data_IF_223557230630
#
_entry.id   IF_223557230630
#
_cell.length_a   1.000
_cell.length_b   1.000
_cell.length_c   1.000
_cell.angle_alpha   90.00
_cell.angle_beta   90.00
_cell.angle_gamma   90.00
#
_symmetry.space_group_name_H-M   'P 1'
#
loop_
_entity.id
_entity.type
_entity.pdbx_description
1 polymer ?
#
# COMPACT_ATOMS: atom_id res chain seq x y z
N UNK A 1 2.34 55.59 0.46
CA UNK A 1 3.80 56.58 0.38
C UNK A 1 4.55 56.50 2.02
N UNK A 2 5.45 55.25 2.74
CA UNK A 2 6.10 55.55 3.48
C UNK A 2 7.20 53.87 3.00
N UNK A 3 8.50 54.06 2.78
CA UNK A 3 9.74 53.17 2.50
C UNK A 3 9.82 53.01 3.55
N UNK A 4 10.76 51.88 3.38
CA UNK A 4 12.04 50.72 4.13
C UNK A 4 12.53 49.59 3.25
N UNK A 5 13.93 50.16 2.52
CA UNK A 5 15.09 49.81 2.78
C UNK A 5 15.92 48.80 3.13
N UNK A 6 16.85 48.75 2.21
CA UNK A 6 17.79 47.66 2.22
C UNK A 6 18.55 47.92 1.46
N UNK A 7 19.78 48.73 1.62
CA UNK A 7 21.38 48.80 0.69
C UNK A 7 22.42 48.28 1.78
N UNK A 8 23.37 47.41 1.44
CA UNK A 8 25.08 48.14 1.82
C UNK A 8 25.14 46.72 2.51
N UNK A 9 26.07 45.84 2.40
CA UNK A 9 27.67 45.68 2.30
C UNK A 9 28.65 45.01 2.26
N UNK A 10 29.45 44.34 1.38
CA UNK A 10 30.26 43.59 1.36
C UNK A 10 31.54 43.84 2.66
N UNK A 11 32.52 42.85 3.21
CA UNK A 11 33.38 42.67 3.88
C UNK A 11 34.44 41.52 3.49
N UNK A 12 35.98 41.93 3.23
CA UNK A 12 36.27 40.78 2.81
C UNK A 12 37.73 39.96 3.73
N UNK A 13 37.91 38.81 3.54
CA UNK A 13 40.05 38.82 3.60
C UNK A 13 40.33 38.21 5.30
N UNK A 14 40.96 36.66 5.37
CA UNK A 14 42.24 37.09 5.40
C UNK A 14 42.51 35.41 5.08
N UNK A 15 43.42 35.19 4.45
CA UNK A 15 44.77 33.78 4.19
C UNK A 15 45.43 32.97 5.44
N UNK A 16 45.83 32.13 5.40
CA UNK A 16 47.50 31.86 5.81
C UNK A 16 48.08 30.41 4.98
N UNK A 17 49.11 30.71 4.89
CA UNK A 17 49.01 29.33 3.41
C UNK A 17 50.49 28.58 4.50
N UNK A 18 51.67 28.28 3.23
CA UNK A 18 53.15 27.69 3.60
C UNK A 18 53.21 26.37 4.06
N UNK A 19 53.49 24.70 3.50
CA UNK A 19 54.60 25.06 2.30
C UNK A 19 55.03 23.65 2.45
N UNK A 20 55.53 22.95 1.24
CA UNK A 20 55.91 22.11 0.55
C UNK A 20 57.57 21.98 0.98
N UNK A 21 57.97 20.87 0.76
CA UNK A 21 59.29 20.08 0.24
C UNK A 21 60.24 19.38 1.37
N UNK A 22 60.78 17.93 1.05
CA UNK A 22 61.88 17.27 0.49
C UNK A 22 61.76 15.91 1.36
N UNK A 23 61.73 14.87 0.16
CA UNK A 23 62.32 13.65 0.28
C UNK A 23 63.95 14.08 -0.10
N UNK A 24 64.99 13.15 0.21
CA UNK A 24 65.19 11.56 0.29
C UNK A 24 65.78 11.24 1.40
N UNK A 25 66.17 9.41 1.63
CA UNK A 25 67.42 8.85 1.44
C UNK A 25 67.11 7.25 1.40
N UNK A 26 67.87 6.84 0.46
CA UNK A 26 67.46 5.06 0.43
C UNK A 26 69.04 4.63 1.28
N UNK A 27 68.20 3.44 1.76
CA UNK A 27 69.17 2.20 2.57
C UNK A 27 69.59 0.74 3.00
N UNK A 28 69.29 0.36 2.14
CA UNK A 28 69.47 -0.99 1.80
C UNK A 28 69.13 -1.64 3.30
N UNK A 29 68.75 -3.42 3.52
CA UNK A 29 68.94 -4.78 3.62
C UNK A 29 67.72 -5.42 3.22
N UNK A 30 68.38 -6.49 1.75
CA UNK A 30 68.54 -7.70 2.05
C UNK A 30 67.78 -8.57 2.60
N UNK A 31 67.41 -9.78 2.21
CA UNK A 31 67.37 -10.60 1.03
C UNK A 31 66.81 -12.14 1.21
N UNK A 32 66.20 -12.29 -0.02
CA UNK A 32 66.36 -13.84 0.09
C UNK A 32 64.82 -15.05 0.84
N UNK A 33 64.23 -15.40 -0.58
CA UNK A 33 63.77 -16.49 -0.08
C UNK A 33 62.18 -17.22 0.14
N UNK A 34 61.32 -17.37 -0.65
CA UNK A 34 60.51 -18.98 -0.92
C UNK A 34 59.81 -19.24 0.59
N UNK A 35 58.75 -18.51 0.68
CA UNK A 35 57.54 -19.50 0.88
C UNK A 35 55.93 -18.94 -0.20
N UNK A 36 55.32 -20.09 -0.32
CA UNK A 36 54.58 -20.17 -1.22
C UNK A 36 53.23 -20.15 0.13
N UNK A 37 52.58 -19.49 0.28
CA UNK A 37 51.24 -19.74 1.07
C UNK A 37 50.14 -18.21 0.88
N UNK A 38 49.04 -18.86 -0.13
CA UNK A 38 47.55 -18.97 0.36
C UNK A 38 46.82 -17.56 0.39
N UNK A 39 46.52 -16.97 -0.19
CA UNK A 39 45.99 -15.56 -0.69
C UNK A 39 45.00 -15.75 -1.85
N UNK A 40 44.13 -16.38 -1.65
CA UNK A 40 43.24 -17.05 -2.80
C UNK A 40 41.71 -16.79 -1.60
N UNK A 41 41.14 -15.97 -1.14
CA UNK A 41 40.24 -16.15 -0.23
C UNK A 41 39.36 -15.30 0.68
N UNK A 42 39.30 -13.82 -0.37
CA UNK A 42 38.41 -12.51 -0.29
C UNK A 42 38.21 -12.24 -1.03
N UNK A 43 38.13 -12.58 -2.31
CA UNK A 43 37.26 -11.91 -3.42
C UNK A 43 35.76 -12.67 -3.63
N UNK A 44 35.44 -13.53 -3.05
CA UNK A 44 34.36 -14.67 -3.17
C UNK A 44 33.25 -14.49 -2.15
N UNK A 45 32.78 -13.65 -1.04
CA UNK A 45 32.61 -13.85 -0.19
C UNK A 45 31.40 -12.22 -0.81
N UNK A 46 31.57 -11.70 -1.60
CA UNK A 46 30.71 -9.89 -1.84
C UNK A 46 29.89 -10.51 -3.46
N UNK A 47 30.07 -11.78 -4.35
CA UNK A 47 28.82 -11.89 -4.98
C UNK A 47 27.92 -13.19 -4.54
N UNK A 48 28.21 -13.27 -3.52
CA UNK A 48 26.74 -14.01 -3.24
C UNK A 48 25.79 -13.87 -2.56
N UNK A 49 25.51 -12.28 -2.55
CA UNK A 49 24.23 -11.99 -1.61
C UNK A 49 23.35 -11.51 -2.35
N UNK A 50 23.22 -11.15 -3.71
CA UNK A 50 22.23 -10.70 -4.64
C UNK A 50 21.40 -11.65 -5.17
N UNK A 51 21.34 -13.27 -4.84
CA UNK A 51 20.49 -13.97 -5.23
C UNK A 51 19.57 -14.67 -3.83
N UNK A 52 18.82 -13.47 -4.09
CA UNK A 52 17.23 -13.96 -3.61
C UNK A 52 17.48 -15.45 -3.42
N UNK A 53 16.78 -15.89 -2.26
CA UNK A 53 16.97 -18.27 -3.06
C UNK A 53 15.67 -18.46 -3.92
N UNK A 54 15.94 -19.23 -4.60
CA UNK A 54 14.94 -19.00 -5.61
C UNK A 54 13.54 -20.38 -4.90
N UNK A 55 13.72 -20.24 -4.10
CA UNK A 55 12.63 -20.78 -3.19
C UNK A 55 11.44 -19.46 -2.50
N UNK A 56 11.98 -18.27 -2.68
CA UNK A 56 11.45 -17.58 -1.79
C UNK A 56 10.68 -16.57 -2.87
N UNK A 57 11.12 -16.39 -4.04
CA UNK A 57 11.06 -16.07 -4.78
C UNK A 57 9.67 -16.31 -5.70
N UNK A 58 9.86 -17.85 -5.98
CA UNK A 58 8.67 -18.34 -6.14
C UNK A 58 7.54 -19.08 -4.92
N UNK A 59 7.90 -18.52 -3.69
CA UNK A 59 6.66 -18.41 -3.10
C UNK A 59 6.06 -16.98 -3.19
N UNK A 60 6.70 -16.02 -3.24
CA UNK A 60 5.95 -15.20 -3.56
C UNK A 60 5.19 -14.70 -4.43
N UNK A 61 5.35 -15.42 -5.92
CA UNK A 61 4.90 -15.79 -6.98
C UNK A 61 3.40 -16.81 -6.82
N UNK A 62 3.76 -17.25 -5.82
CA UNK A 62 2.70 -18.28 -5.46
C UNK A 62 1.96 -17.41 -4.26
N UNK A 63 1.81 -16.47 -3.59
CA UNK A 63 1.12 -15.89 -2.76
C UNK A 63 0.83 -14.78 -3.59
N UNK A 64 1.22 -14.42 -4.44
CA UNK A 64 0.43 -13.40 -5.34
C UNK A 64 -0.81 -13.99 -5.73
N UNK A 65 -0.70 -15.25 -6.46
CA UNK A 65 -1.89 -15.74 -7.59
C UNK A 65 -2.33 -16.21 -6.45
N UNK A 66 -2.33 -16.48 -5.27
CA UNK A 66 -3.16 -17.10 -4.30
C UNK A 66 -3.81 -15.36 -3.69
N UNK A 67 -3.22 -14.53 -3.77
CA UNK A 67 -4.15 -13.05 -3.86
C UNK A 67 -5.18 -12.91 -4.71
N UNK A 68 -4.92 -13.43 -5.42
CA UNK A 68 -5.86 -13.16 -6.81
C UNK A 68 -7.13 -13.61 -6.29
N UNK A 69 -6.77 -15.22 -6.23
CA UNK A 69 -8.04 -15.97 -6.16
C UNK A 69 -8.70 -15.98 -4.74
N UNK A 70 -7.79 -15.38 -3.79
CA UNK A 70 -8.78 -14.63 -2.13
C UNK A 70 -9.76 -13.69 -2.91
N UNK A 71 -9.29 -12.98 -3.64
CA UNK A 71 -10.16 -11.69 -3.33
C UNK A 71 -10.97 -11.82 -4.76
N UNK A 72 -10.83 -12.61 -6.03
CA UNK A 72 -12.10 -13.46 -6.21
C UNK A 72 -13.09 -14.19 -5.47
N UNK A 73 -12.59 -14.84 -4.84
CA UNK A 73 -13.33 -15.80 -3.85
C UNK A 73 -14.43 -14.85 -3.08
N UNK A 74 -13.98 -13.69 -2.15
CA UNK A 74 -14.38 -12.07 -1.11
C UNK A 74 -15.46 -11.77 -2.25
N UNK A 75 -15.18 -10.99 -3.14
CA UNK A 75 -15.47 -10.15 -4.29
C UNK A 75 -17.00 -11.34 -5.07
N UNK A 76 -16.53 -12.46 -5.33
CA UNK A 76 -17.74 -13.18 -5.82
C UNK A 76 -18.72 -14.31 -5.03
N UNK A 77 -18.74 -13.37 -3.40
CA UNK A 77 -19.85 -14.39 -2.55
C UNK A 77 -20.70 -13.18 -2.76
N UNK A 78 -22.37 -14.54 -2.65
CA UNK A 78 -23.50 -13.98 -3.13
C UNK A 78 -24.03 -12.93 -1.85
N UNK A 79 -23.50 -12.64 -0.98
CA UNK A 79 -24.13 -11.27 -0.10
C UNK A 79 -22.91 -10.13 0.05
N UNK A 80 -21.90 -10.73 -0.76
CA UNK A 80 -20.56 -9.23 -0.48
C UNK A 80 -21.52 -8.06 -1.88
N UNK A 81 -21.71 -7.10 -0.75
CA UNK A 81 -22.59 -5.92 -1.54
C UNK A 81 -21.34 -4.48 -1.71
N UNK A 82 -21.43 -3.23 -2.38
CA UNK A 82 -20.93 -2.04 -1.94
C UNK A 82 -20.42 -1.09 -0.73
N UNK A 83 -21.51 -1.94 -0.07
CA UNK A 83 -21.67 -1.49 1.57
C UNK A 83 -20.49 -2.50 2.13
N UNK A 84 -20.07 -3.29 1.85
CA UNK A 84 -19.04 -4.21 2.49
C UNK A 84 -17.35 -3.63 1.90
N UNK A 85 -16.22 -3.79 2.90
CA UNK A 85 -14.92 -3.52 2.09
C UNK A 85 -14.01 -4.53 2.41
N UNK A 86 -13.03 -5.21 2.14
CA UNK A 86 -12.34 -6.48 2.37
C UNK A 86 -10.94 -6.95 2.01
N UNK A 87 -9.87 -6.46 2.87
CA UNK A 87 -8.51 -6.23 2.16
C UNK A 87 -8.09 -8.31 2.95
N UNK A 88 -7.34 -8.25 1.85
CA UNK A 88 -6.38 -9.93 2.12
C UNK A 88 -5.07 -9.39 1.92
N UNK A 89 -4.16 -10.01 2.95
CA UNK A 89 -2.66 -10.09 2.87
C UNK A 89 -1.98 -11.60 2.76
N UNK A 90 -1.69 -12.14 2.09
CA UNK A 90 -0.68 -13.39 2.04
C UNK A 90 0.77 -13.69 2.21
N UNK A 91 0.95 -14.42 3.10
CA UNK A 91 2.08 -14.26 3.61
C UNK A 91 2.67 -15.59 3.71
N UNK A 92 3.03 -16.45 2.71
CA UNK A 92 3.12 -18.06 2.61
C UNK A 92 2.63 -18.91 2.79
N UNK A 93 1.49 -18.71 2.65
CA UNK A 93 0.06 -19.33 2.42
C UNK A 93 -0.93 -19.08 3.31
N UNK A 94 -0.27 -18.19 4.61
CA UNK A 94 -0.85 -17.97 6.06
C UNK A 94 -1.68 -16.21 5.03
N UNK A 95 -2.89 -16.51 5.61
CA UNK A 95 -4.14 -15.41 5.05
C UNK A 95 -4.58 -14.49 6.17
N UNK A 96 -4.41 -13.06 6.40
CA UNK A 96 -4.84 -12.10 6.85
C UNK A 96 -6.20 -11.43 6.51
N UNK A 97 -7.31 -11.79 6.87
CA UNK A 97 -8.51 -10.97 6.59
C UNK A 97 -8.68 -9.88 7.21
N UNK A 98 -8.63 -7.95 7.02
CA UNK A 98 -9.30 -7.16 7.44
C UNK A 98 -10.07 -6.63 6.61
N UNK A 99 -11.05 -5.87 7.06
CA UNK A 99 -12.08 -4.66 6.48
C UNK A 99 -13.10 -4.45 7.57
N UNK A 100 -14.10 -4.48 6.73
CA UNK A 100 -15.63 -4.10 7.64
C UNK A 100 -16.81 -4.89 6.59
N UNK A 101 -17.61 -5.37 7.20
CA UNK A 101 -19.25 -5.86 6.85
C UNK A 101 -20.56 -5.42 7.28
N UNK A 102 -21.40 -5.50 6.71
CA UNK A 102 -22.71 -4.75 7.36
C UNK A 102 -23.17 -6.17 8.21
N UNK A 103 -22.77 -7.37 8.18
CA UNK A 103 -23.57 -8.39 8.91
C UNK A 103 -22.83 -9.18 9.57
N UNK A 104 -22.83 -9.89 10.48
CA UNK A 104 -21.90 -10.56 11.40
C UNK A 104 -21.97 -12.03 10.98
N UNK A 105 -22.70 -12.94 9.74
CA UNK A 105 -22.90 -13.97 9.26
C UNK A 105 -21.55 -14.20 8.82
N UNK A 106 -21.58 -12.73 7.79
CA UNK A 106 -20.73 -12.19 6.58
C UNK A 106 -19.19 -13.03 6.88
N UNK A 107 -18.93 -12.19 7.39
CA UNK A 107 -17.44 -12.31 8.72
C UNK A 107 -16.78 -13.86 8.71
N UNK A 108 -17.53 -14.62 8.96
CA UNK A 108 -17.72 -16.13 9.21
C UNK A 108 -17.70 -16.91 7.55
N UNK A 109 -18.68 -16.88 7.01
CA UNK A 109 -19.04 -17.02 5.57
C UNK A 109 -17.65 -17.18 5.06
N UNK A 110 -17.15 -15.31 4.54
CA UNK A 110 -15.88 -15.30 4.00
C UNK A 110 -15.05 -16.03 4.64
N UNK A 111 -14.57 -16.11 5.74
CA UNK A 111 -13.41 -16.79 6.18
C UNK A 111 -13.42 -18.53 5.49
N UNK A 112 -14.90 -19.44 5.41
CA UNK A 112 -14.98 -20.63 5.24
C UNK A 112 -14.22 -20.54 3.81
N UNK A 113 -15.29 -19.76 3.12
CA UNK A 113 -14.69 -19.76 2.21
C UNK A 113 -13.27 -19.47 1.47
N UNK A 114 -12.50 -18.78 1.77
CA UNK A 114 -11.27 -18.23 1.89
C UNK A 114 -10.38 -19.67 2.16
N UNK A 115 -10.54 -20.07 3.74
CA UNK A 115 -10.09 -21.40 3.77
C UNK A 115 -9.85 -22.23 3.23
N UNK A 116 -11.48 -22.55 2.81
CA UNK A 116 -11.03 -23.46 0.95
C UNK A 116 -10.29 -23.28 -0.08
N UNK A 117 -9.94 -22.34 -0.52
CA UNK A 117 -8.75 -22.51 -1.52
C UNK A 117 -7.76 -22.82 -1.32
N UNK A 118 -7.34 -23.79 -2.52
CA UNK A 118 -6.13 -24.57 -2.71
C UNK A 118 -4.73 -23.96 -2.43
N UNK A 119 -3.91 -23.92 -1.18
CA UNK A 119 -2.54 -23.10 -0.93
C UNK A 119 -2.88 -22.38 0.20
N UNK A 120 -4.16 -22.29 0.67
CA UNK A 120 -4.48 -21.14 2.57
C UNK A 120 -4.03 -22.42 2.97
N UNK A 121 -3.11 -22.40 3.84
CA UNK A 121 -2.82 -23.19 5.36
C UNK A 121 -3.01 -22.45 6.45
N UNK A 122 -3.89 -21.08 6.62
CA UNK A 122 -4.69 -20.47 7.88
C UNK A 122 -5.03 -19.25 7.30
N UNK A 123 -5.90 -18.96 8.25
CA UNK A 123 -6.65 -17.85 7.92
C UNK A 123 -6.95 -17.20 9.23
N UNK A 124 -6.31 -15.91 9.34
CA UNK A 124 -6.33 -15.32 10.72
C UNK A 124 -8.04 -14.06 9.74
N UNK A 125 -9.31 -14.18 10.72
CA UNK A 125 -9.85 -13.27 10.59
C UNK A 125 -10.26 -11.82 11.37
N UNK A 126 -9.76 -10.73 10.87
CA UNK A 126 -10.17 -9.74 11.58
C UNK A 126 -10.93 -8.37 11.06
N UNK A 127 -11.79 -9.01 10.41
CA UNK A 127 -12.86 -8.46 9.42
C UNK A 127 -14.02 -8.02 10.75
N UNK A 128 -13.67 -7.13 10.61
CA UNK A 128 -15.18 -5.96 11.67
C UNK A 128 -16.40 -5.51 11.27
N UNK A 129 -17.32 -6.25 12.78
CA UNK A 129 -18.99 -6.22 11.88
C UNK A 129 -19.20 -4.42 11.88
N UNK A 130 -19.98 -3.93 11.48
CA UNK A 130 -20.36 -2.44 11.61
C UNK A 130 -21.26 -2.52 12.32
N UNK A 131 -21.46 -1.59 13.50
CA UNK A 131 -23.05 -1.17 14.22
C UNK A 131 -24.19 -1.37 13.33
N UNK A 132 -25.17 -2.52 14.10
CA UNK A 132 -26.50 -1.77 13.62
C UNK A 132 -26.96 -0.41 13.92
N UNK A 133 -27.42 0.39 12.52
CA UNK A 133 -27.59 1.83 12.91
C UNK A 133 -28.33 1.91 11.57
N UNK A 134 -29.49 2.07 11.61
CA UNK A 134 -30.80 2.91 10.64
C UNK A 134 -30.03 4.28 9.88
N UNK A 135 -29.84 5.12 10.97
CA UNK A 135 -29.15 6.17 10.34
C UNK A 135 -27.99 5.85 9.64
N UNK A 136 -27.00 4.96 9.50
CA UNK A 136 -26.01 4.55 8.85
C UNK A 136 -26.11 4.08 7.60
N UNK A 137 -27.26 3.11 7.71
CA UNK A 137 -28.30 1.99 6.78
C UNK A 137 -29.21 3.39 5.81
N UNK A 138 -29.56 4.24 6.01
CA UNK A 138 -29.83 5.52 5.63
C UNK A 138 -28.86 6.43 4.73
N UNK A 139 -27.75 6.76 5.20
CA UNK A 139 -26.63 7.09 4.89
C UNK A 139 -26.00 6.52 3.89
N UNK A 140 -26.03 5.07 3.84
CA UNK A 140 -25.53 4.01 3.03
C UNK A 140 -26.21 4.22 1.48
N UNK A 141 -27.63 4.29 1.39
CA UNK A 141 -29.02 3.80 0.53
C UNK A 141 -28.17 5.53 -0.32
N UNK A 142 -28.11 6.60 0.46
CA UNK A 142 -28.49 8.29 0.27
C UNK A 142 -27.52 8.33 -0.36
N UNK A 143 -26.17 7.80 -0.09
CA UNK A 143 -24.52 8.30 -0.92
C UNK A 143 -24.80 7.40 -1.89
N UNK A 144 -25.24 5.81 -2.33
CA UNK A 144 -25.20 5.25 -2.88
C UNK A 144 -26.04 5.45 -3.97
N UNK A 145 -27.51 6.02 -3.80
CA UNK A 145 -27.97 6.52 -5.24
C UNK A 145 -27.46 7.83 -5.71
N UNK A 146 -26.69 8.87 -4.69
CA UNK A 146 -25.97 9.78 -5.24
C UNK A 146 -24.74 9.88 -5.99
N UNK A 147 -24.00 8.75 -6.02
CA UNK A 147 -22.84 7.89 -6.85
C UNK A 147 -23.60 7.47 -8.24
N UNK A 148 -24.10 6.34 -7.98
CA UNK A 148 -24.66 5.14 -8.94
C UNK A 148 -25.48 5.56 -9.55
N UNK A 149 -26.65 6.99 -9.24
CA UNK A 149 -27.42 7.22 -10.76
C UNK A 149 -27.09 8.40 -11.31
N UNK A 150 -25.62 9.05 -11.16
CA UNK A 150 -25.17 9.78 -11.61
C UNK A 150 -24.35 9.87 -13.12
N UNK A 151 -24.68 10.40 -14.05
CA UNK A 151 -24.12 9.86 -15.61
C UNK A 151 -22.67 9.47 -15.67
N UNK A 152 -22.08 10.37 -14.90
CA UNK A 152 -20.68 9.68 -14.27
C UNK A 152 -20.11 8.47 -14.09
N UNK A 153 -20.94 7.94 -13.57
CA UNK A 153 -21.08 6.20 -13.04
C UNK A 153 -21.84 5.27 -13.19
N UNK A 154 -22.72 5.86 -14.64
CA UNK A 154 -23.76 4.56 -15.07
C UNK A 154 -23.14 3.20 -15.58
N UNK A 155 -21.49 3.29 -15.67
CA UNK A 155 -21.20 2.27 -16.22
C UNK A 155 -20.63 1.26 -15.43
N UNK A 156 -20.52 1.66 -14.08
CA UNK A 156 -20.09 0.92 -12.66
C UNK A 156 -21.34 0.63 -11.77
N UNK A 157 -22.50 1.10 -12.21
CA UNK A 157 -23.67 0.94 -11.57
C UNK A 157 -24.00 -0.77 -12.45
N UNK A 158 -23.89 -0.91 -13.78
CA UNK A 158 -24.08 -1.76 -14.17
C UNK A 158 -23.18 -3.21 -14.16
N UNK A 159 -22.01 -2.83 -13.66
CA UNK A 159 -20.75 -3.98 -13.51
C UNK A 159 -21.81 -5.12 -12.19
N UNK A 160 -21.43 -5.89 -12.29
CA UNK A 160 -21.75 -7.37 -11.37
C UNK A 160 -21.07 -7.03 -9.84
N UNK A 161 -19.63 -6.59 -9.96
CA UNK A 161 -19.38 -5.90 -8.75
C UNK A 161 -18.83 -4.59 -9.47
N UNK A 162 -19.85 -3.63 -8.61
CA UNK A 162 -19.16 -2.42 -8.60
C UNK A 162 -18.18 -1.61 -7.97
N UNK A 163 -17.22 -0.73 -8.47
CA UNK A 163 -15.79 -0.58 -7.49
C UNK A 163 -15.31 -0.05 -6.70
N UNK A 164 -17.02 0.73 -6.17
CA UNK A 164 -17.14 1.86 -5.11
C UNK A 164 -17.86 1.60 -4.51
N UNK A 165 -16.89 1.39 -3.07
CA UNK A 165 -17.43 0.52 -2.02
C UNK A 165 -17.84 2.13 -1.01
N UNK A 166 -18.63 1.66 -0.12
CA UNK A 166 -19.28 2.83 0.81
C UNK A 166 -19.61 2.41 2.34
N UNK A 167 -18.95 2.67 3.27
CA UNK A 167 -18.22 1.90 4.08
C UNK A 167 -18.92 3.33 5.55
N UNK A 168 -19.80 2.94 6.23
CA UNK A 168 -20.34 3.97 7.23
C UNK A 168 -19.95 3.41 8.22
N UNK A 169 -19.56 3.94 9.57
CA UNK A 169 -19.26 3.61 11.07
C UNK A 169 -19.44 4.33 11.91
N UNK A 170 -20.94 4.81 12.48
CA UNK A 170 -20.79 6.05 13.28
C UNK A 170 -20.75 7.33 12.67
N UNK A 171 -21.94 7.56 11.61
CA UNK A 171 -21.78 8.62 10.80
C UNK A 171 -21.20 8.69 10.22
N UNK A 172 -19.58 8.35 9.52
CA UNK A 172 -18.51 8.10 8.93
C UNK A 172 -18.29 7.93 7.92
N UNK A 173 -18.46 8.29 6.82
CA UNK A 173 -18.25 7.56 5.58
C UNK A 173 -16.76 7.18 4.75
N UNK A 174 -16.43 6.14 4.74
CA UNK A 174 -15.09 5.92 4.00
C UNK A 174 -15.70 5.28 2.40
N UNK A 175 -15.29 6.05 1.48
CA UNK A 175 -15.35 5.27 0.08
C UNK A 175 -13.96 4.83 -0.24
N UNK A 176 -14.44 3.71 -0.16
CA UNK A 176 -12.68 2.67 -1.34
C UNK A 176 -13.29 2.47 -2.79
N UNK A 177 -11.95 1.65 -2.91
CA UNK A 177 -12.16 0.60 -4.15
C UNK A 177 -11.38 1.37 -5.36
N UNK A 178 -12.15 1.45 -7.10
CA UNK A 178 -11.27 1.93 -7.69
C UNK A 178 -11.91 2.49 -8.78
N UNK A 179 -11.37 3.60 -9.30
CA UNK A 179 -11.91 4.39 -10.22
C UNK A 179 -10.84 4.61 -11.49
N UNK A 180 -11.45 5.37 -12.47
CA UNK A 180 -10.42 5.08 -13.73
C UNK A 180 -9.34 6.26 -13.60
N UNK A 181 -9.84 8.18 -12.94
CA UNK A 181 -9.54 9.16 -13.15
C UNK A 181 -9.55 9.84 -11.45
N UNK A 182 -8.19 10.55 -11.24
CA UNK A 182 -8.38 11.54 -9.87
C UNK A 182 -9.79 12.48 -10.02
N UNK A 183 -10.15 12.83 -11.07
CA UNK A 183 -11.35 13.42 -11.42
C UNK A 183 -12.30 12.99 -10.85
N UNK A 184 -12.55 11.76 -11.20
CA UNK A 184 -13.81 10.88 -10.70
C UNK A 184 -13.44 10.68 -9.32
N UNK A 185 -12.32 9.99 -8.81
CA UNK A 185 -12.55 10.64 -7.30
C UNK A 185 -12.81 11.72 -6.33
N UNK A 186 -12.60 12.72 -7.40
CA UNK A 186 -13.37 14.09 -6.81
C UNK A 186 -14.65 14.18 -6.76
N UNK A 187 -15.13 14.06 -7.50
CA UNK A 187 -16.60 13.66 -8.37
C UNK A 187 -17.58 12.75 -7.23
N UNK A 188 -16.69 11.40 -7.20
CA UNK A 188 -17.48 10.50 -6.01
C UNK A 188 -17.53 11.35 -4.53
N UNK A 189 -16.18 11.86 -4.80
CA UNK A 189 -16.30 12.55 -3.11
C UNK A 189 -17.62 13.49 -2.62
N UNK A 190 -17.11 14.32 -3.99
CA UNK A 190 -18.58 15.86 -3.99
C UNK A 190 -19.66 14.79 -4.16
N UNK A 191 -20.15 13.76 -4.70
CA UNK A 191 -21.39 13.58 -4.57
C UNK A 191 -22.01 12.56 -3.29
N UNK A 192 -21.10 11.96 -2.42
CA UNK A 192 -21.35 11.91 -1.22
C UNK A 192 -21.21 12.74 -0.11
N UNK A 193 -20.87 13.90 -0.47
CA UNK A 193 -20.56 15.31 0.36
C UNK A 193 -22.19 15.64 0.91
N UNK A 194 -22.34 16.03 1.86
CA UNK A 194 -23.97 16.83 2.61
C UNK A 194 -24.99 16.06 2.33
N UNK A 195 -24.72 14.69 2.49
CA UNK A 195 -25.85 14.00 3.25
C UNK A 195 -26.27 13.45 4.26
N UNK A 196 -25.32 14.48 5.01
CA UNK A 196 -25.89 14.20 6.85
C UNK A 196 -24.33 13.39 7.17
N UNK A 197 -23.63 13.01 6.47
CA UNK A 197 -22.36 12.22 7.36
C UNK A 197 -21.34 13.10 8.52
N UNK A 198 -20.68 12.75 9.22
CA UNK A 198 -20.00 13.12 10.44
C UNK A 198 -18.75 13.65 9.31
N UNK A 199 -18.48 12.79 8.48
CA UNK A 199 -17.26 13.45 8.10
C UNK A 199 -17.03 11.94 6.40
N UNK A 200 -15.99 12.37 5.65
CA UNK A 200 -15.86 12.11 4.67
C UNK A 200 -14.52 11.54 4.32
N UNK A 201 -13.84 10.08 4.46
CA UNK A 201 -12.59 9.47 4.17
C UNK A 201 -13.05 9.10 2.64
N UNK A 202 -12.07 9.55 1.74
CA UNK A 202 -12.01 9.43 0.31
C UNK A 202 -10.66 8.25 0.15
N UNK A 203 -10.58 7.44 0.17
CA UNK A 203 -9.24 6.17 -0.18
C UNK A 203 -10.01 5.54 -1.58
N UNK A 204 -10.65 5.84 -2.14
CA UNK A 204 -10.70 5.97 -3.93
C UNK A 204 -9.09 5.50 -4.72
N UNK A 205 -8.98 4.36 -5.42
CA UNK A 205 -7.58 4.55 -6.18
C UNK A 205 -7.65 4.29 -7.65
N UNK A 206 -6.90 5.08 -8.27
CA UNK A 206 -7.03 4.89 -9.51
C UNK A 206 -5.89 3.67 -9.96
N UNK A 207 -6.68 2.94 -11.57
CA UNK A 207 -5.54 2.37 -11.69
C UNK A 207 -4.43 3.34 -12.86
N UNK A 208 -2.99 3.03 -12.42
CA UNK A 208 -1.82 3.78 -12.73
C UNK A 208 -1.69 3.17 -14.49
#
# INVERSE_FOLDING_TARGET
>A
MFPHDRAGILFAMSASGARQDRLPTDRRAAGGSRIMKARFLVFFALLACLAAPRAARAQELRDVRLADQIAAAVTGYTHYTIFDDIDASVENGHVTLTGKVTMPYKRGDIEKRVTKIDGVRSVRNNIKVLPVSIFDDDLRANIARAIYRSPSFWTYAAMVNPPIHIVVDRGHVTLTGVVNSPVEKMLAQSLASGRGELGITNKLRTEM
#
